data_IF_950440006824
#
_entry.id   IF_950440006824
#
_cell.length_a   1.000
_cell.length_b   1.000
_cell.length_c   1.000
_cell.angle_alpha   90.00
_cell.angle_beta   90.00
_cell.angle_gamma   90.00
#
_symmetry.space_group_name_H-M   'P 1'
#
loop_
_entity.id
_entity.type
_entity.pdbx_description
1 polymer ?
#
# COMPACT_ATOMS: atom_id res chain seq x y z
N UNK A 1 -25.68 -6.01 21.01
CA UNK A 1 -24.54 -5.15 22.15
C UNK A 1 -22.96 -5.43 21.35
N UNK A 2 -22.43 -4.62 20.09
CA UNK A 2 -20.82 -4.79 20.06
C UNK A 2 -20.14 -4.05 21.29
N UNK A 3 -19.71 -4.67 22.36
CA UNK A 3 -19.07 -4.01 23.45
C UNK A 3 -17.45 -3.38 22.58
N UNK A 4 -17.18 -2.22 22.56
CA UNK A 4 -16.44 -1.14 22.56
C UNK A 4 -15.20 -2.11 23.21
N UNK A 5 -14.09 -2.69 22.96
CA UNK A 5 -13.06 -3.58 23.58
C UNK A 5 -11.67 -1.80 23.33
N UNK A 6 -11.23 -1.90 24.11
CA UNK A 6 -10.26 -0.62 24.26
C UNK A 6 -9.82 -0.37 22.91
N UNK A 7 -9.80 0.66 22.22
CA UNK A 7 -8.71 0.61 21.02
C UNK A 7 -7.67 0.34 20.85
N UNK A 8 -7.21 -0.56 20.24
CA UNK A 8 -5.73 -1.13 19.92
C UNK A 8 -4.90 0.49 19.70
N UNK A 9 -4.30 1.02 20.62
CA UNK A 9 -3.46 1.72 20.42
C UNK A 9 -2.73 1.74 18.93
N UNK A 10 -2.39 2.53 17.98
CA UNK A 10 -1.07 2.51 17.00
C UNK A 10 0.16 1.48 18.06
N UNK A 11 0.44 0.23 18.08
CA UNK A 11 1.61 0.19 18.76
C UNK A 11 2.04 0.16 17.79
N UNK A 12 3.65 0.93 18.16
CA UNK A 12 4.77 1.26 17.09
C UNK A 12 5.25 -0.26 17.13
N UNK A 13 5.18 -0.40 15.61
CA UNK A 13 5.59 -2.39 15.04
C UNK A 13 7.02 -2.33 15.66
N UNK A 14 6.52 -3.42 16.45
CA UNK A 14 8.33 -3.92 16.91
C UNK A 14 9.23 -3.57 15.64
N UNK A 15 10.80 -3.45 15.55
CA UNK A 15 11.46 -3.28 14.75
C UNK A 15 11.98 -4.53 14.30
N UNK A 16 10.97 -5.18 13.26
CA UNK A 16 11.28 -6.37 13.02
C UNK A 16 12.50 -6.81 12.58
N UNK A 17 12.74 -7.80 13.58
CA UNK A 17 14.45 -8.09 13.49
C UNK A 17 14.38 -9.66 12.72
N UNK A 18 15.58 -9.84 11.84
CA UNK A 18 16.29 -10.43 11.02
C UNK A 18 15.33 -11.80 10.71
N UNK A 19 14.60 -12.28 11.10
CA UNK A 19 13.75 -13.37 11.05
C UNK A 19 12.50 -13.10 10.37
N UNK A 20 11.98 -11.87 10.31
CA UNK A 20 10.70 -11.50 9.28
C UNK A 20 11.48 -11.46 7.82
N UNK A 21 12.85 -11.80 7.38
CA UNK A 21 12.80 -11.24 6.23
C UNK A 21 12.50 -12.57 5.25
N UNK A 22 12.41 -13.84 5.60
CA UNK A 22 12.55 -14.82 4.95
C UNK A 22 10.64 -15.53 4.81
N UNK A 23 9.94 -14.53 5.81
CA UNK A 23 8.49 -14.82 5.87
C UNK A 23 7.58 -13.93 4.58
N UNK A 24 6.82 -15.36 3.59
CA UNK A 24 5.87 -14.83 2.86
C UNK A 24 4.86 -13.75 3.06
N UNK A 25 5.09 -13.28 4.54
CA UNK A 25 4.25 -12.33 5.20
C UNK A 25 5.17 -12.11 5.89
N UNK A 26 4.84 -10.20 6.82
CA UNK A 26 5.52 -9.77 8.05
C UNK A 26 4.53 -10.90 8.83
N UNK A 27 4.97 -10.90 10.38
CA UNK A 27 4.30 -11.43 10.90
C UNK A 27 3.55 -10.94 11.63
N UNK A 28 2.31 -10.27 11.13
CA UNK A 28 1.19 -9.51 11.54
C UNK A 28 0.47 -9.72 12.81
N UNK A 29 0.61 -9.21 14.19
CA UNK A 29 0.04 -8.59 15.27
C UNK A 29 -1.19 -8.85 14.80
N UNK A 30 -2.12 -9.61 16.22
CA UNK A 30 -3.05 -9.14 16.50
C UNK A 30 -4.15 -8.08 15.93
N UNK A 31 -3.45 -7.08 16.43
CA UNK A 31 -4.03 -5.89 15.56
C UNK A 31 -3.86 -5.27 14.22
N UNK A 32 -3.23 -6.11 13.84
CA UNK A 32 -3.21 -6.41 12.17
C UNK A 32 -3.99 -7.57 11.47
N UNK A 33 -4.68 -8.08 12.43
CA UNK A 33 -5.37 -8.92 11.83
C UNK A 33 -6.49 -8.41 12.18
N UNK A 34 -7.35 -7.71 12.66
CA UNK A 34 -8.78 -6.86 13.50
C UNK A 34 -8.23 -5.53 12.13
N UNK A 35 -6.97 -5.16 11.47
CA UNK A 35 -7.08 -4.60 10.10
C UNK A 35 -7.62 -5.35 8.66
N UNK A 36 -7.54 -6.50 8.73
CA UNK A 36 -7.50 -7.69 7.74
C UNK A 36 -9.18 -7.65 7.82
N UNK A 37 -10.03 -7.41 8.68
CA UNK A 37 -11.18 -7.65 8.94
C UNK A 37 -11.89 -6.08 8.66
N UNK A 38 -10.69 -4.94 8.60
CA UNK A 38 -11.48 -3.84 8.15
C UNK A 38 -11.36 -3.40 6.92
N UNK A 39 -10.16 -4.09 6.42
CA UNK A 39 -9.96 -4.45 4.69
C UNK A 39 -10.90 -5.05 4.03
N UNK A 40 -11.84 -6.12 4.32
CA UNK A 40 -12.56 -7.09 3.91
C UNK A 40 -13.91 -6.46 4.04
N UNK A 41 -14.58 -5.74 5.41
CA UNK A 41 -15.90 -5.32 5.42
C UNK A 41 -15.95 -3.69 4.62
N UNK A 42 -14.61 -2.81 4.60
CA UNK A 42 -14.96 -1.83 3.43
C UNK A 42 -15.02 -2.44 1.75
N UNK A 43 -14.38 -3.06 1.45
CA UNK A 43 -14.20 -3.97 0.37
C UNK A 43 -15.30 -4.53 -0.06
N UNK A 44 -15.90 -5.26 0.54
CA UNK A 44 -17.25 -6.03 0.41
C UNK A 44 -18.38 -4.87 0.37
N UNK A 45 -18.31 -3.97 1.17
CA UNK A 45 -19.53 -2.92 0.83
C UNK A 45 -19.54 -2.23 -0.31
N UNK A 46 -17.78 -1.98 -0.99
CA UNK A 46 -17.50 -0.72 -1.79
C UNK A 46 -18.69 -1.63 -3.11
N UNK A 47 -19.25 -0.35 -3.93
CA UNK A 47 -20.04 -0.93 -5.24
C UNK A 47 -18.92 -1.61 -6.19
N UNK A 48 -19.17 -2.33 -7.27
CA UNK A 48 -18.51 -3.13 -7.65
C UNK A 48 -17.65 -2.16 -8.72
N UNK A 49 -18.35 -1.40 -9.24
CA UNK A 49 -18.42 -0.51 -9.70
C UNK A 49 -16.81 0.47 -9.41
N UNK A 50 -16.48 0.30 -8.14
CA UNK A 50 -15.15 1.01 -7.62
C UNK A 50 -13.91 0.25 -8.06
N UNK A 51 -14.19 -1.15 -8.11
CA UNK A 51 -12.90 -2.08 -8.51
C UNK A 51 -11.69 -1.38 -9.58
N UNK A 52 -12.91 -0.95 -10.84
CA UNK A 52 -12.17 -0.25 -12.23
C UNK A 52 -12.06 1.57 -12.31
N UNK A 53 -12.07 1.43 -10.82
CA UNK A 53 -11.71 3.30 -11.26
C UNK A 53 -10.13 3.11 -10.37
N UNK A 54 -9.42 4.15 -10.99
CA UNK A 54 -7.93 4.40 -11.24
C UNK A 54 -7.42 4.92 -10.07
N UNK A 55 -6.72 4.17 -9.16
CA UNK A 55 -6.09 4.68 -8.08
C UNK A 55 -5.65 6.15 -7.68
N UNK A 56 -5.97 7.02 -8.25
CA UNK A 56 -5.45 8.53 -8.13
C UNK A 56 -5.20 8.92 -6.69
N UNK A 57 -4.25 8.68 -6.64
CA UNK A 57 -4.33 9.30 -5.10
C UNK A 57 -5.38 9.20 -3.93
N UNK A 58 -6.14 8.79 -3.85
CA UNK A 58 -7.21 9.01 -3.38
C UNK A 58 -8.67 7.70 -3.76
N UNK A 59 -9.07 8.03 -3.03
CA UNK A 59 -10.67 7.29 -3.06
C UNK A 59 -11.84 7.89 -4.09
N UNK A 60 -12.01 7.47 -5.32
CA UNK A 60 -13.01 8.30 -6.05
C UNK A 60 -14.50 8.81 -5.01
N UNK A 61 -14.98 10.19 -5.14
CA UNK A 61 -15.98 10.40 -4.33
C UNK A 61 -17.13 9.80 -4.59
N UNK A 62 -17.83 9.54 -5.77
CA UNK A 62 -18.81 7.96 -6.07
C UNK A 62 -18.16 7.10 -5.12
N UNK A 63 -17.00 6.31 -5.08
CA UNK A 63 -17.03 5.23 -4.10
C UNK A 63 -17.11 5.28 -2.74
N UNK A 64 -17.07 6.92 -2.27
CA UNK A 64 -17.15 7.36 -0.76
C UNK A 64 -18.95 7.10 -0.54
N UNK A 65 -19.46 7.55 -1.81
CA UNK A 65 -20.93 7.56 -1.71
C UNK A 65 -21.78 5.90 -1.49
N UNK A 66 -22.69 6.10 -0.04
CA UNK A 66 -23.03 4.90 0.96
C UNK A 66 -22.40 4.06 1.47
N UNK A 67 -20.80 4.78 2.12
CA UNK A 67 -19.79 3.80 2.79
C UNK A 67 -19.47 4.44 4.06
N UNK A 68 -19.99 4.58 5.45
CA UNK A 68 -19.35 5.04 6.57
C UNK A 68 -18.28 5.75 6.59
N UNK A 69 -18.07 6.90 6.54
CA UNK A 69 -17.13 7.81 6.59
C UNK A 69 -15.63 7.44 8.01
N UNK A 70 -16.39 7.04 8.80
CA UNK A 70 -15.21 6.74 9.50
C UNK A 70 -14.82 5.08 9.68
N UNK A 71 -15.07 4.36 9.21
CA UNK A 71 -15.03 3.83 8.61
C UNK A 71 -13.60 3.13 7.40
N UNK A 72 -14.23 3.96 6.49
CA UNK A 72 -13.35 4.08 5.27
C UNK A 72 -12.06 4.75 5.85
N UNK A 73 -12.14 5.99 6.42
CA UNK A 73 -10.88 6.79 7.26
C UNK A 73 -10.01 6.02 8.36
N UNK A 74 -11.01 4.90 8.95
CA UNK A 74 -10.34 3.88 9.61
C UNK A 74 -8.95 2.86 8.81
N UNK A 75 -9.69 2.43 7.98
CA UNK A 75 -8.86 1.66 6.80
C UNK A 75 -7.76 2.48 5.95
N UNK A 76 -8.32 3.58 5.72
CA UNK A 76 -7.40 4.37 5.24
C UNK A 76 -6.20 4.92 5.94
N UNK A 77 -6.13 5.24 7.79
CA UNK A 77 -5.11 4.99 8.26
C UNK A 77 -4.48 3.95 8.08
N UNK A 78 -4.74 2.69 8.38
CA UNK A 78 -4.45 1.47 8.50
C UNK A 78 -3.53 1.33 7.20
N UNK A 79 -4.21 1.27 6.14
CA UNK A 79 -3.38 1.52 4.31
C UNK A 79 -2.25 2.17 4.60
N UNK A 80 -2.17 3.15 5.09
CA UNK A 80 -1.15 4.26 5.35
C UNK A 80 -0.03 3.89 6.32
N UNK A 81 -0.23 3.12 7.29
CA UNK A 81 0.68 2.86 8.12
C UNK A 81 1.37 1.33 7.59
N UNK A 82 0.38 0.79 6.60
CA UNK A 82 1.26 -0.67 5.94
C UNK A 82 2.06 -0.72 5.28
N UNK A 83 1.78 0.33 4.03
CA UNK A 83 2.36 1.16 2.95
C UNK A 83 4.06 1.59 2.90
N UNK A 84 4.08 2.53 4.20
CA UNK A 84 4.98 3.17 5.02
C UNK A 84 5.72 1.59 5.57
N UNK A 85 5.51 1.01 6.49
CA UNK A 85 6.39 0.06 6.75
C UNK A 85 6.68 -0.83 5.68
N UNK A 86 6.13 -1.19 4.32
CA UNK A 86 6.81 -1.98 3.37
C UNK A 86 7.80 -1.14 2.53
N UNK A 87 7.33 0.21 2.68
CA UNK A 87 8.61 0.95 2.27
C UNK A 87 9.53 1.02 2.77
N UNK A 88 9.65 1.29 4.03
CA UNK A 88 10.32 1.83 5.11
C UNK A 88 11.56 1.02 5.55
N UNK A 89 10.77 -0.52 6.42
CA UNK A 89 11.38 -1.64 6.66
C UNK A 89 11.92 -2.55 4.89
N UNK A 90 10.93 -2.42 4.10
CA UNK A 90 11.36 -3.68 3.51
C UNK A 90 11.28 -3.01 1.77
N UNK A 91 11.56 -2.06 1.00
CA UNK A 91 12.09 -1.35 0.01
C UNK A 91 13.50 -0.42 0.69
N UNK A 92 13.46 -0.07 1.76
CA UNK A 92 14.64 0.84 2.15
C UNK A 92 15.81 -0.09 1.95
N UNK A 93 16.37 -1.22 2.18
CA UNK A 93 17.17 -1.82 1.70
C UNK A 93 17.91 -2.13 0.19
N UNK A 94 16.99 -1.99 -0.44
CA UNK A 94 16.85 -1.83 -2.17
C UNK A 94 16.87 -0.59 -2.75
N UNK A 95 17.65 0.59 -1.75
CA UNK A 95 17.66 1.68 -2.19
C UNK A 95 16.60 2.87 -2.29
N UNK A 96 15.30 2.26 -1.83
CA UNK A 96 14.41 3.17 -2.21
C UNK A 96 13.83 4.31 -0.86
N UNK A 97 13.72 5.26 -1.27
CA UNK A 97 13.02 6.61 -0.36
C UNK A 97 11.80 7.17 -0.22
N UNK A 98 11.12 6.67 0.75
CA UNK A 98 9.86 7.09 0.56
C UNK A 98 9.38 8.42 1.58
N UNK A 99 9.10 9.53 0.72
CA UNK A 99 8.35 10.65 1.27
C UNK A 99 6.85 10.51 1.13
N UNK A 100 5.87 11.12 2.24
CA UNK A 100 4.60 11.45 1.84
C UNK A 100 4.49 12.14 0.83
N UNK A 101 3.51 11.48 -0.23
CA UNK A 101 2.67 13.01 -1.28
C UNK A 101 2.54 13.64 -0.32
N UNK A 102 2.04 15.06 -0.73
CA UNK A 102 1.69 16.03 -0.64
C UNK A 102 0.12 15.49 -0.22
N UNK A 103 -0.08 15.77 0.79
CA UNK A 103 -1.79 15.68 0.31
C UNK A 103 -2.28 16.43 -0.68
N UNK A 104 -3.13 15.89 -1.92
CA UNK A 104 -3.50 16.66 -2.47
C UNK A 104 -5.12 17.78 -2.19
N UNK A 105 -5.25 17.34 -1.63
CA UNK A 105 -6.80 18.18 -0.79
C UNK A 105 -7.02 18.06 0.57
N UNK A 106 -5.96 17.51 1.34
CA UNK A 106 -6.19 17.58 3.33
C UNK A 106 -6.77 16.09 3.23
N UNK A 107 -7.07 15.66 2.15
CA UNK A 107 -8.49 14.26 2.29
C UNK A 107 -7.62 13.86 3.36
N UNK A 108 -8.55 13.13 4.52
CA UNK A 108 -8.39 12.49 5.60
C UNK A 108 -8.27 10.64 4.99
N UNK A 109 -8.47 10.40 3.90
CA UNK A 109 -8.31 9.08 2.99
C UNK A 109 -7.35 9.04 2.17
N UNK A 110 -6.44 10.60 1.82
CA UNK A 110 -5.50 9.54 1.07
C UNK A 110 -4.60 8.70 1.77
N UNK A 111 -4.47 7.93 0.93
CA UNK A 111 -3.33 6.43 1.07
C UNK A 111 -2.12 6.83 0.68
N UNK A 112 -1.85 7.52 -0.66
CA UNK A 112 -0.73 7.84 -1.27
C UNK A 112 0.67 7.66 -0.99
N UNK A 113 1.93 7.52 -0.97
CA UNK A 113 3.26 7.23 -0.80
C UNK A 113 3.86 7.67 -2.04
N UNK A 114 4.96 8.60 -2.10
CA UNK A 114 5.90 8.74 -2.83
C UNK A 114 7.09 7.74 -2.92
N UNK A 115 7.43 6.66 -3.49
CA UNK A 115 8.35 5.78 -3.51
C UNK A 115 9.58 6.84 -4.63
N UNK A 116 10.89 7.14 -4.39
CA UNK A 116 11.80 7.28 -5.05
C UNK A 116 12.30 6.39 -5.13
N UNK A 117 13.14 6.69 -5.83
CA UNK A 117 14.10 5.40 -6.67
C UNK A 117 14.71 5.81 -8.31
N UNK A 118 16.11 5.97 -8.71
CA UNK A 118 16.80 6.40 -9.84
C UNK A 118 16.16 5.03 -10.75
N UNK A 119 15.61 4.62 -10.97
CA UNK A 119 14.80 3.76 -12.26
C UNK A 119 13.15 2.83 -11.87
N UNK A 120 12.88 4.62 -10.67
CA UNK A 120 11.31 4.42 -10.85
C UNK A 120 10.46 4.02 -11.97
N UNK A 121 10.73 4.78 -13.23
CA UNK A 121 9.93 4.68 -14.62
C UNK A 121 10.35 3.35 -15.65
N UNK A 122 11.38 2.76 -14.86
CA UNK A 122 11.59 1.32 -15.71
C UNK A 122 10.69 0.49 -14.77
N UNK A 123 11.03 0.45 -13.20
CA UNK A 123 9.94 -0.52 -12.23
C UNK A 123 8.62 0.13 -12.45
N UNK A 124 8.22 0.75 -12.91
CA UNK A 124 6.24 1.00 -13.16
C UNK A 124 6.20 0.45 -14.25
N UNK A 125 7.26 0.27 -15.62
CA UNK A 125 6.83 -0.39 -16.82
C UNK A 125 6.45 -1.86 -16.54
N UNK A 126 7.45 -2.79 -15.76
CA UNK A 126 7.49 -4.46 -15.32
C UNK A 126 6.03 -4.32 -14.53
N UNK A 127 6.30 -3.41 -13.40
CA UNK A 127 5.01 -3.56 -12.81
C UNK A 127 3.41 -3.26 -13.43
N UNK A 128 3.41 -2.41 -14.28
CA UNK A 128 1.95 -2.05 -15.51
C UNK A 128 1.51 -3.09 -16.70
N UNK A 129 3.10 -4.04 -16.46
CA UNK A 129 2.96 -4.88 -17.56
C UNK A 129 2.21 -6.53 -16.72
N UNK A 130 2.23 -6.05 -15.67
CA UNK A 130 1.58 -6.89 -14.35
C UNK A 130 0.18 -7.07 -14.23
N UNK A 131 0.11 -7.65 -12.57
CA UNK A 131 -1.25 -7.40 -12.33
C UNK A 131 -1.58 -6.46 -11.21
N UNK A 132 -0.20 -5.43 -11.09
CA UNK A 132 -0.31 -4.50 -9.59
C UNK A 132 -0.02 -3.12 -10.51
N UNK A 133 0.13 -2.88 -11.50
CA UNK A 133 0.16 -1.48 -11.94
C UNK A 133 -1.18 -0.50 -11.70
N UNK A 134 -2.17 -0.70 -11.22
CA UNK A 134 -3.28 -0.06 -10.71
C UNK A 134 -2.77 0.43 -9.15
N UNK A 135 -1.92 -0.03 -8.68
CA UNK A 135 -1.70 0.13 -7.01
C UNK A 135 -0.38 1.29 -7.12
N UNK A 136 0.23 1.56 -8.42
CA UNK A 136 1.47 2.29 -8.91
C UNK A 136 1.30 3.02 -9.70
N UNK A 137 1.91 4.65 -9.77
CA UNK A 137 1.70 5.45 -10.86
C UNK A 137 3.05 5.92 -10.76
N UNK A 138 3.43 6.47 -12.47
CA UNK A 138 4.72 6.99 -12.58
C UNK A 138 4.93 8.64 -12.33
N UNK A 139 5.27 9.12 -11.12
CA UNK A 139 4.58 10.70 -11.44
C UNK A 139 6.02 11.45 -12.38
N UNK A 140 7.13 10.54 -12.15
CA UNK A 140 8.29 11.30 -12.86
C UNK A 140 9.37 10.28 -12.55
N UNK A 141 10.34 10.32 -13.77
CA UNK A 141 11.72 9.08 -13.96
C UNK A 141 12.04 8.37 -12.88
N UNK A 142 12.34 9.26 -11.73
CA UNK A 142 12.81 8.63 -10.19
C UNK A 142 12.09 8.80 -9.14
N UNK A 143 10.38 8.84 -9.62
CA UNK A 143 9.48 8.41 -8.76
C UNK A 143 8.18 7.91 -9.20
N UNK A 144 7.70 6.95 -8.10
CA UNK A 144 6.74 6.14 -8.21
C UNK A 144 5.31 6.73 -6.84
N UNK A 145 4.55 6.96 -7.61
CA UNK A 145 3.38 7.05 -6.33
C UNK A 145 2.84 5.70 -5.77
N UNK A 146 2.54 5.29 -4.71
CA UNK A 146 1.79 4.20 -4.31
C UNK A 146 0.92 4.57 -3.91
N UNK A 147 -0.38 4.26 -4.29
CA UNK A 147 -1.32 4.88 -3.69
C UNK A 147 -3.10 3.85 -3.53
N UNK A 148 -2.95 2.77 -2.98
CA UNK A 148 -3.93 1.80 -3.15
C UNK A 148 -4.87 2.13 -2.83
N UNK A 149 -6.13 2.56 -2.76
CA UNK A 149 -7.38 2.88 -2.43
C UNK A 149 -7.88 2.49 -1.32
N UNK A 150 -8.45 3.52 -0.14
CA UNK A 150 -9.45 2.89 0.65
C UNK A 150 -10.29 2.20 1.03
N UNK A 151 -10.70 2.36 -0.58
CA UNK A 151 -12.15 1.72 -0.40
C UNK A 151 -12.04 0.29 -1.08
N UNK A 152 -11.55 0.02 -2.37
CA UNK A 152 -11.67 -1.17 -3.25
C UNK A 152 -9.95 -1.94 -3.08
N UNK A 153 -9.29 -1.40 -2.65
CA UNK A 153 -7.60 -2.09 -2.47
C UNK A 153 -8.39 -3.58 -1.51
N UNK A 154 -7.77 -4.18 -1.86
CA UNK A 154 -7.43 -5.56 -0.61
C UNK A 154 -5.85 -5.71 0.18
N UNK A 155 -5.42 -6.25 0.95
CA UNK A 155 -4.21 -6.33 1.25
C UNK A 155 -3.91 -6.78 1.03
N UNK A 156 -4.19 -8.08 -0.04
CA UNK A 156 -3.55 -9.05 -0.61
C UNK A 156 -2.63 -8.70 -1.68
N UNK A 157 -3.67 -7.47 -2.23
CA UNK A 157 -3.01 -6.88 -3.23
C UNK A 157 -1.79 -5.72 -3.38
N UNK A 158 -1.97 -5.26 -2.53
CA UNK A 158 -0.93 -4.06 -1.50
C UNK A 158 0.07 -5.03 -1.54
N UNK A 159 -0.10 -6.00 -0.27
CA UNK A 159 1.05 -6.93 -0.38
C UNK A 159 1.68 -7.55 -1.54
N UNK A 160 1.15 -8.06 -2.76
CA UNK A 160 1.99 -8.72 -3.66
C UNK A 160 2.11 -7.73 -4.56
N UNK A 161 1.36 -6.56 -4.95
CA UNK A 161 2.55 -5.58 -5.38
C UNK A 161 3.53 -4.71 -5.09
N UNK A 162 3.87 -4.68 -3.62
CA UNK A 162 4.94 -4.63 -3.14
C UNK A 162 5.82 -5.60 -3.07
N UNK A 163 5.56 -6.74 -3.54
CA UNK A 163 6.70 -8.14 -3.29
C UNK A 163 6.97 -8.06 -4.73
N UNK A 164 6.10 -7.39 -5.81
CA UNK A 164 6.17 -7.64 -7.28
C UNK A 164 7.22 -6.51 -7.57
N UNK A 165 7.24 -5.23 -7.16
CA UNK A 165 8.24 -4.13 -6.95
C UNK A 165 9.27 -4.67 -6.60
N UNK A 166 9.61 -5.25 -5.09
CA UNK A 166 10.86 -5.76 -4.78
C UNK A 166 11.68 -6.46 -5.53
N UNK A 167 10.61 -7.91 -6.15
CA UNK A 167 11.16 -8.66 -7.20
C UNK A 167 12.05 -7.98 -8.31
N UNK A 168 11.29 -7.01 -8.77
CA UNK A 168 11.52 -5.50 -9.97
C UNK A 168 12.87 -5.73 -9.60
N UNK A 169 13.15 -4.75 -8.36
CA UNK A 169 14.08 -4.17 -7.85
C UNK A 169 15.56 -5.01 -8.07
N UNK A 170 15.42 -6.40 -7.32
CA UNK A 170 16.17 -7.07 -7.09
C UNK A 170 16.70 -7.61 -8.78
N UNK A 171 15.64 -7.56 -9.95
CA UNK A 171 16.47 -8.11 -11.18
C UNK A 171 16.65 -7.00 -11.43
N UNK A 172 16.60 -5.35 -11.56
CA UNK A 172 17.03 -4.43 -12.17
C UNK A 172 18.62 -4.23 -11.38
N UNK A 173 18.93 -4.59 -10.36
CA UNK A 173 19.92 -4.69 -9.23
C UNK A 173 21.01 -5.67 -9.70
N UNK A 174 20.78 -7.02 -10.07
CA UNK A 174 21.73 -7.81 -11.07
C UNK A 174 22.24 -7.48 -11.99
N UNK A 175 24.01 -7.65 -12.17
CA UNK A 175 24.75 -7.07 -13.22
C UNK A 175 23.78 -7.89 -14.53
N UNK A 176 24.12 -7.56 -15.49
CA UNK A 176 23.93 -7.97 -16.90
C UNK A 176 24.62 -9.49 -16.81
N UNK A 177 23.83 -10.70 -17.81
CA UNK A 177 24.58 -11.56 -17.58
C UNK A 177 25.77 -11.14 -19.44
N UNK A 178 27.50 -11.11 -18.72
CA UNK A 178 28.19 -10.79 -19.59
C UNK A 178 27.88 -11.28 -20.39
N UNK A 179 27.70 -10.64 -21.75
CA UNK A 179 28.33 -10.92 -23.09
C UNK A 179 29.48 -10.83 -23.54
#
# INVERSE_FOLDING_TARGET
MITSGPACPIAAWPVMADAAWTARHPPLSRCDMEALDLWDLVAERARPECATVPSAAGADPRCLAGLPDRLVGRKARRVRVVVRVLSGAWLAPEGVVSARAGEPDGSRHSTALVLRHPRAGRLYRVLAAGRHGALFENVDPGALLAAPCPVHAAYQDVWDGFTALRGALALAGAPAPGG
#
